data_IF_765570785969
#
_entry.id   IF_765570785969
#
_cell.length_a   1.000
_cell.length_b   1.000
_cell.length_c   1.000
_cell.angle_alpha   90.00
_cell.angle_beta   90.00
_cell.angle_gamma   90.00
#
_symmetry.space_group_name_H-M   'P 1'
#
loop_
_entity.id
_entity.type
_entity.pdbx_description
1 polymer ?
#
# COMPACT_ATOMS: atom_id res chain seq x y z
N UNK A 1 -2.14 -5.15 5.22
CA UNK A 1 -2.08 -5.58 4.13
C UNK A 1 -2.28 -5.00 3.14
N UNK A 2 -1.45 -4.59 2.35
CA UNK A 2 -1.92 -4.05 0.99
C UNK A 2 -1.42 -4.63 -0.36
N UNK A 3 -2.60 -4.52 -1.57
CA UNK A 3 -2.04 -4.86 -2.78
C UNK A 3 -1.80 -3.83 -3.59
N UNK A 4 -0.61 -4.19 -4.67
CA UNK A 4 0.21 -3.17 -4.93
C UNK A 4 -1.10 -3.48 -6.66
N UNK A 5 -1.64 -2.07 -6.72
CA UNK A 5 -2.75 -2.05 -7.66
C UNK A 5 -2.11 -1.32 -8.97
N UNK A 6 -0.72 -0.51 -8.71
CA UNK A 6 -0.53 0.27 -10.62
C UNK A 6 -1.50 1.07 -9.84
N UNK A 7 -1.61 1.93 -11.06
CA UNK A 7 -2.26 3.57 -11.44
C UNK A 7 -3.37 3.20 -12.36
N UNK A 8 -3.83 1.78 -12.31
CA UNK A 8 -5.62 1.66 -13.46
C UNK A 8 -6.97 1.43 -12.11
N UNK A 9 -6.35 1.83 -10.88
CA UNK A 9 -8.07 1.46 -10.01
C UNK A 9 -8.67 2.71 -10.06
N UNK A 10 -9.84 2.03 -10.69
CA UNK A 10 -11.02 2.98 -10.97
C UNK A 10 -12.28 3.08 -9.65
N UNK A 11 -12.46 3.97 -9.93
CA UNK A 11 -13.81 4.35 -8.06
C UNK A 11 -14.44 4.27 -9.04
N UNK A 12 -15.80 3.54 -8.59
CA UNK A 12 -17.23 3.93 -8.82
C UNK A 12 -17.92 4.98 -8.28
N UNK A 13 -17.76 5.13 -6.88
CA UNK A 13 -18.28 6.23 -6.37
C UNK A 13 -17.63 6.82 -5.19
N UNK A 14 -16.89 8.02 -6.05
CA UNK A 14 -15.58 8.92 -5.54
C UNK A 14 -16.44 9.45 -3.77
N UNK A 15 -17.82 9.74 -4.05
CA UNK A 15 -18.37 10.68 -2.68
C UNK A 15 -18.40 9.49 -1.29
N UNK A 16 -18.59 8.32 -1.81
CA UNK A 16 -18.88 7.23 -0.58
C UNK A 16 -17.31 7.42 0.32
N UNK A 17 -16.15 8.27 -0.17
CA UNK A 17 -15.27 8.24 0.23
C UNK A 17 -14.66 9.37 0.70
N UNK A 18 -13.73 9.46 2.09
CA UNK A 18 -13.07 10.24 2.73
C UNK A 18 -11.83 10.21 2.32
N UNK A 19 -11.19 11.82 2.06
CA UNK A 19 -9.77 11.56 2.06
C UNK A 19 -8.58 12.39 3.23
N UNK A 20 -7.78 11.72 3.54
CA UNK A 20 -6.53 12.18 4.05
C UNK A 20 -5.45 12.49 3.86
N UNK A 21 -4.66 13.96 3.71
CA UNK A 21 -3.37 13.91 3.07
C UNK A 21 -2.68 13.56 4.15
N UNK A 22 -1.81 12.57 4.19
CA UNK A 22 -1.04 11.58 5.49
C UNK A 22 0.29 11.90 5.06
N UNK A 23 1.00 12.31 4.08
CA UNK A 23 2.30 12.90 4.03
C UNK A 23 2.07 13.75 2.68
N UNK A 24 3.26 14.07 2.47
CA UNK A 24 3.71 15.29 0.92
C UNK A 24 3.59 13.97 -0.42
N UNK A 25 3.64 12.79 -0.17
CA UNK A 25 3.93 11.93 -0.83
C UNK A 25 2.68 11.19 -1.16
N UNK A 26 1.77 11.09 -0.04
CA UNK A 26 0.73 10.33 -0.45
C UNK A 26 -0.85 10.19 0.22
N UNK A 27 -2.00 10.31 0.21
CA UNK A 27 -3.24 10.18 0.77
C UNK A 27 -3.36 8.73 1.25
N UNK A 28 -4.73 9.18 2.15
CA UNK A 28 -5.44 7.89 2.23
C UNK A 28 -6.84 8.05 2.32
N UNK A 29 -7.44 7.16 1.61
CA UNK A 29 -8.67 6.74 1.21
C UNK A 29 -9.50 5.93 1.97
N UNK A 30 -10.06 6.23 2.69
CA UNK A 30 -11.42 5.50 3.57
C UNK A 30 -12.75 5.55 3.42
N UNK A 31 -13.49 4.54 3.91
CA UNK A 31 -14.97 4.79 3.60
C UNK A 31 -15.61 5.55 4.55
N UNK A 32 -16.16 7.09 4.16
CA UNK A 32 -16.96 7.69 4.96
C UNK A 32 -17.84 7.76 5.99
N UNK A 33 -18.54 6.37 5.53
CA UNK A 33 -19.47 6.25 6.54
C UNK A 33 -19.15 5.17 7.79
N UNK A 34 -18.43 4.14 7.66
CA UNK A 34 -17.72 3.63 8.43
C UNK A 34 -16.05 3.39 8.94
N UNK A 35 -15.19 4.59 8.00
CA UNK A 35 -13.96 4.41 8.33
C UNK A 35 -12.85 3.43 8.00
N UNK A 36 -13.52 2.49 7.74
CA UNK A 36 -12.54 1.44 6.95
C UNK A 36 -11.56 2.32 5.95
N UNK A 37 -10.27 1.34 6.32
CA UNK A 37 -9.06 2.23 5.33
C UNK A 37 -9.06 1.49 4.23
N UNK A 38 -9.17 1.71 3.12
CA UNK A 38 -9.48 1.27 1.76
C UNK A 38 -8.26 1.25 1.06
N UNK A 39 -7.42 1.98 0.68
CA UNK A 39 -6.48 2.62 0.12
C UNK A 39 -5.75 3.67 0.65
N UNK A 40 -4.32 3.63 0.39
CA UNK A 40 -3.12 4.69 0.00
C UNK A 40 -2.64 4.61 -1.82
N UNK A 41 -3.12 6.28 -1.85
CA UNK A 41 -2.67 6.46 -3.34
C UNK A 41 -1.65 7.68 -3.10
N UNK A 42 -0.71 7.62 -4.17
CA UNK A 42 0.39 8.85 -4.33
C UNK A 42 -0.28 9.72 -5.12
N UNK A 43 -0.25 10.32 -4.48
CA UNK A 43 -0.75 12.09 -5.53
C UNK A 43 -0.16 12.70 -6.46
N UNK A 44 1.38 12.02 -6.91
CA UNK A 44 2.23 12.37 -8.17
C UNK A 44 1.85 11.57 -8.90
N UNK A 45 1.90 10.25 -8.63
CA UNK A 45 2.19 9.13 -9.58
C UNK A 45 0.94 8.22 -9.92
N UNK A 46 -0.43 8.88 -9.00
CA UNK A 46 -1.77 7.42 -9.09
C UNK A 46 -1.53 6.56 -8.22
N UNK A 47 -0.24 5.59 -8.18
CA UNK A 47 0.00 4.67 -7.43
C UNK A 47 -1.04 3.99 -6.25
N UNK A 48 -1.35 3.50 -6.31
CA UNK A 48 -2.65 2.48 -5.49
C UNK A 48 -2.61 1.74 -5.06
N UNK A 49 -2.03 1.43 -3.63
CA UNK A 49 -2.13 0.21 -2.80
C UNK A 49 -3.11 0.11 -1.95
N UNK A 50 -3.86 -0.79 -2.47
CA UNK A 50 -5.46 -1.26 -1.68
C UNK A 50 -5.14 -2.53 -0.74
N UNK A 51 -6.36 -1.95 0.86
CA UNK A 51 -6.42 -2.83 1.19
C UNK A 51 -6.61 -4.03 0.84
N UNK A 52 -6.01 -5.65 1.67
CA UNK A 52 -6.06 -6.98 0.73
C UNK A 52 -7.62 -7.36 1.31
N UNK A 53 -8.04 -6.37 2.39
CA UNK A 53 -10.00 -6.89 2.88
C UNK A 53 -10.87 -6.48 1.83
N UNK A 54 -10.27 -5.42 1.14
CA UNK A 54 -11.60 -4.58 0.36
C UNK A 54 -11.48 -5.31 -0.78
N UNK A 55 -11.06 -6.35 -1.26
CA UNK A 55 -11.37 -7.50 -2.52
C UNK A 55 -12.41 -8.31 -1.96
N UNK A 56 -13.14 -9.16 -2.72
CA UNK A 56 -14.44 -10.36 -2.57
C UNK A 56 -13.72 -11.29 -2.09
N UNK A 57 -12.41 -11.60 -2.56
CA UNK A 57 -11.97 -13.04 -2.64
C UNK A 57 -9.67 -12.18 -1.98
N UNK A 58 -10.37 -12.26 -1.05
CA UNK A 58 -8.54 -11.86 0.10
C UNK A 58 -7.72 -12.85 -0.29
N UNK A 59 -8.65 -14.40 -0.45
CA UNK A 59 -7.63 -15.18 -0.05
C UNK A 59 -7.00 -15.64 -1.33
N UNK A 60 -7.32 -15.12 -2.47
CA UNK A 60 -6.43 -15.04 -3.40
C UNK A 60 -4.96 -14.76 -3.39
N UNK A 61 -4.86 -13.31 -2.92
CA UNK A 61 -3.60 -12.91 -2.61
C UNK A 61 -2.45 -13.95 -1.67
N UNK A 62 -1.18 -13.53 -2.41
CA UNK A 62 0.06 -14.52 -1.62
C UNK A 62 0.71 -13.19 -1.00
N UNK A 63 0.80 -13.46 0.66
CA UNK A 63 1.46 -12.68 1.37
C UNK A 63 2.98 -12.71 0.85
N UNK A 64 3.70 -11.98 0.02
CA UNK A 64 4.96 -11.99 -0.81
C UNK A 64 5.63 -10.95 0.14
N UNK A 65 5.74 -9.96 0.65
CA UNK A 65 6.27 -9.34 0.95
C UNK A 65 6.23 -8.73 2.34
N UNK A 66 7.58 -8.40 3.25
CA UNK A 66 7.13 -7.31 4.45
C UNK A 66 8.47 -6.54 4.36
N UNK A 67 8.14 -5.22 4.58
CA UNK A 67 8.59 -3.91 4.24
C UNK A 67 8.76 -3.62 5.80
N UNK A 68 10.26 -2.45 6.38
CA UNK A 68 10.38 -2.17 7.19
C UNK A 68 10.65 -3.30 8.67
N UNK A 69 11.15 -4.06 8.07
CA UNK A 69 11.34 -5.23 8.97
C UNK A 69 12.14 -5.00 10.17
N UNK A 70 12.95 -4.48 10.22
CA UNK A 70 13.62 -3.36 11.13
C UNK A 70 12.75 -2.65 12.18
N UNK A 71 11.51 -2.32 11.90
CA UNK A 71 10.99 -1.40 13.33
C UNK A 71 9.80 -3.03 13.39
N UNK A 72 9.97 -3.82 12.96
CA UNK A 72 8.75 -4.83 13.41
C UNK A 72 9.34 -5.10 14.79
N UNK A 73 8.16 -4.77 15.87
CA UNK A 73 8.04 -5.92 17.28
C UNK A 73 8.26 -6.62 17.38
N UNK A 74 9.05 -7.23 18.19
CA UNK A 74 9.84 -8.24 18.56
C UNK A 74 8.92 -9.61 18.86
N UNK A 75 7.59 -9.00 19.39
CA UNK A 75 6.42 -10.02 20.16
C UNK A 75 5.53 -10.78 19.00
N UNK A 76 5.39 -10.38 17.85
CA UNK A 76 5.41 -11.74 16.87
C UNK A 76 6.26 -11.82 15.84
N UNK A 77 6.04 -13.15 15.23
CA UNK A 77 6.20 -12.99 13.68
C UNK A 77 5.41 -13.84 12.67
N UNK A 78 5.72 -13.59 11.05
CA UNK A 78 4.30 -14.68 9.90
C UNK A 78 5.45 -15.46 9.90
N UNK A 79 4.66 -16.56 10.07
CA UNK A 79 4.62 -18.33 9.90
C UNK A 79 5.18 -18.27 7.94
N UNK A 80 4.89 -17.46 7.54
CA UNK A 80 5.06 -17.11 6.10
C UNK A 80 6.68 -17.29 5.40
N UNK A 81 6.95 -17.63 4.33
CA UNK A 81 8.21 -17.37 4.00
C UNK A 81 8.10 -16.18 2.83
N UNK A 82 8.24 -14.73 3.30
CA UNK A 82 8.18 -13.55 2.48
C UNK A 82 9.69 -13.07 1.97
N UNK A 83 9.64 -11.85 0.83
CA UNK A 83 10.71 -10.84 1.00
C UNK A 83 10.61 -10.43 2.11
N UNK A 84 11.72 -10.36 2.42
CA UNK A 84 12.05 -9.41 3.82
C UNK A 84 12.80 -8.08 3.33
N UNK A 85 12.16 -7.16 4.07
CA UNK A 85 13.53 -5.57 3.38
C UNK A 85 13.32 -4.67 4.86
N UNK A 86 14.54 -4.32 5.30
CA UNK A 86 15.05 -3.28 5.77
C UNK A 86 14.11 -1.76 5.21
N UNK A 87 13.70 -0.82 6.59
CA UNK A 87 13.56 0.79 5.52
C UNK A 87 14.48 1.19 4.81
N UNK A 88 16.00 1.06 4.80
CA UNK A 88 16.37 1.84 4.19
C UNK A 88 16.53 0.68 3.03
N UNK A 89 16.39 -0.53 2.78
CA UNK A 89 16.82 -1.34 1.54
C UNK A 89 15.65 -1.20 0.13
N UNK A 90 14.23 -0.50 1.34
CA UNK A 90 12.79 -0.25 0.87
C UNK A 90 12.94 1.24 0.17
N UNK A 91 13.77 2.01 0.95
CA UNK A 91 13.91 3.25 0.29
C UNK A 91 14.44 3.42 -0.82
N UNK A 92 15.60 2.79 -0.80
CA UNK A 92 16.65 2.37 -1.71
C UNK A 92 16.01 1.84 -3.29
N UNK A 93 14.70 1.14 -3.16
CA UNK A 93 14.48 0.15 -4.50
C UNK A 93 13.50 1.25 -5.06
N UNK A 94 12.75 1.66 -3.60
CA UNK A 94 11.66 2.93 -4.58
C UNK A 94 12.30 4.01 -5.40
N UNK A 95 13.55 4.30 -4.79
CA UNK A 95 14.01 5.54 -5.69
C UNK A 95 14.74 5.18 -7.31
N UNK A 96 15.14 4.14 -6.64
CA UNK A 96 15.85 3.30 -8.18
C UNK A 96 14.86 3.27 -9.24
N UNK A 97 13.42 2.68 -8.74
CA UNK A 97 12.20 2.55 -9.84
C UNK A 97 11.80 3.77 -10.06
N UNK A 98 11.79 5.00 -9.74
CA UNK A 98 11.34 6.32 -9.46
C UNK A 98 12.15 6.81 -11.00
N UNK A 99 13.26 6.55 -10.65
CA UNK A 99 14.52 6.86 -11.81
C UNK A 99 14.46 6.52 -12.90
N UNK A 100 14.24 4.65 -13.23
CA UNK A 100 13.86 3.93 -14.46
C UNK A 100 12.54 4.22 -14.63
N UNK A 101 11.50 5.12 -14.53
CA UNK A 101 9.79 5.22 -14.84
C UNK A 101 9.88 6.60 -15.35
N UNK A 102 11.49 7.29 -15.07
CA UNK A 102 11.37 8.67 -15.91
C UNK A 102 12.55 9.12 -16.33
N UNK A 103 13.23 8.23 -16.59
CA UNK A 103 14.43 8.32 -17.64
C UNK A 103 13.97 7.67 -19.19
#
# INVERSE_FOLDING_TARGET
MAVNCGTSVEIENEAALATYSSSEWGERRFCSKCGASLFWRGVHDGMTMVSMQAFAEPELFHFAEEIFIDNKPANYDFANKTHRMTGEEFLTAIAAKQEAEHG
#
